data_IF_667971736164
#
_entry.id   IF_667971736164
#
_cell.length_a   1.000
_cell.length_b   1.000
_cell.length_c   1.000
_cell.angle_alpha   90.00
_cell.angle_beta   90.00
_cell.angle_gamma   90.00
#
_symmetry.space_group_name_H-M   'P 1'
#
loop_
_entity.id
_entity.type
_entity.pdbx_description
1 polymer ?
#
# COMPACT_ATOMS: atom_id res chain seq x y z
N UNK A 1 17.60 9.04 -11.07
CA UNK A 1 16.18 8.75 -10.22
C UNK A 1 16.00 7.58 -11.42
N UNK A 2 14.98 6.57 -10.51
CA UNK A 2 14.84 5.75 -11.06
C UNK A 2 13.85 5.40 -11.77
N UNK A 3 13.51 5.04 -13.30
CA UNK A 3 12.73 5.68 -14.59
C UNK A 3 11.61 4.80 -14.51
N UNK A 4 10.44 4.99 -14.04
CA UNK A 4 9.06 3.70 -13.82
C UNK A 4 8.62 3.98 -15.41
N UNK A 5 8.61 5.19 -16.48
CA UNK A 5 8.64 5.24 -17.65
C UNK A 5 8.89 4.15 -18.99
N UNK A 6 10.03 3.59 -18.28
CA UNK A 6 10.79 2.34 -19.32
C UNK A 6 10.52 1.26 -19.21
N UNK A 7 9.51 0.64 -18.14
CA UNK A 7 8.77 -0.60 -17.77
C UNK A 7 7.31 -0.32 -18.20
N UNK A 8 7.20 -1.76 -18.93
CA UNK A 8 5.92 -1.88 -19.49
C UNK A 8 4.61 -3.05 -18.73
N UNK A 9 6.04 -3.19 -17.52
CA UNK A 9 4.56 -3.84 -16.38
C UNK A 9 5.09 -3.46 -14.99
N UNK A 10 3.76 -2.20 -14.43
CA UNK A 10 4.19 -2.03 -13.13
C UNK A 10 2.93 -2.49 -12.33
N UNK A 11 3.45 -3.20 -11.51
CA UNK A 11 2.80 -3.47 -9.77
C UNK A 11 3.26 -2.66 -8.98
N UNK A 12 2.12 -2.14 -8.24
CA UNK A 12 2.80 -1.08 -6.96
C UNK A 12 1.89 -1.74 -5.06
N UNK A 13 2.59 -1.19 -4.51
CA UNK A 13 2.51 -1.62 -3.08
C UNK A 13 2.74 -0.41 -2.34
N UNK A 14 1.64 -0.23 -1.57
CA UNK A 14 1.66 1.19 -0.62
C UNK A 14 2.28 2.36 -1.39
N UNK A 15 1.75 2.71 -2.22
CA UNK A 15 2.25 4.01 -2.73
C UNK A 15 1.06 4.68 -3.28
N UNK A 16 0.71 6.05 -2.16
CA UNK A 16 -0.54 6.73 -2.54
C UNK A 16 0.33 7.98 -4.00
N UNK A 17 1.30 7.68 -4.63
CA UNK A 17 1.97 8.63 -5.75
C UNK A 17 1.54 10.22 -5.44
N UNK A 18 1.74 10.40 -4.12
CA UNK A 18 1.59 11.65 -3.85
C UNK A 18 3.12 12.40 -4.41
N UNK A 19 4.18 11.85 -4.72
CA UNK A 19 5.46 12.51 -5.46
C UNK A 19 4.70 13.10 -7.04
N UNK A 20 4.87 14.01 -7.56
CA UNK A 20 4.60 14.56 -8.78
C UNK A 20 5.59 13.78 -9.72
N UNK A 21 6.79 13.72 -9.37
CA UNK A 21 7.81 13.35 -10.04
C UNK A 21 7.69 11.33 -10.73
N UNK A 22 7.31 10.88 -9.63
CA UNK A 22 6.64 9.15 -10.06
C UNK A 22 5.45 9.20 -10.62
N UNK A 23 4.46 9.97 -10.30
CA UNK A 23 3.54 10.61 -10.59
C UNK A 23 3.15 10.32 -12.53
N UNK A 24 4.30 11.93 -12.65
CA UNK A 24 4.15 12.00 -13.70
C UNK A 24 5.37 10.99 -14.77
N UNK A 25 5.86 9.81 -14.25
CA UNK A 25 6.44 8.87 -14.73
C UNK A 25 6.08 7.42 -15.14
N UNK A 26 4.91 7.26 -13.96
CA UNK A 26 3.82 6.54 -14.24
C UNK A 26 3.11 6.56 -15.13
N UNK A 27 2.33 8.50 -15.35
CA UNK A 27 1.57 8.43 -16.85
C UNK A 27 2.17 8.30 -17.65
N UNK A 28 3.64 8.68 -18.32
CA UNK A 28 4.60 8.38 -19.52
C UNK A 28 4.55 6.60 -19.53
N UNK A 29 4.71 6.21 -18.63
CA UNK A 29 4.74 4.68 -19.10
C UNK A 29 3.21 4.13 -19.69
N UNK A 30 2.52 4.66 -18.81
CA UNK A 30 1.07 4.69 -19.12
C UNK A 30 0.66 4.74 -20.89
N UNK A 31 1.10 5.28 -20.72
CA UNK A 31 0.89 6.63 -21.77
C UNK A 31 1.42 5.94 -23.07
N UNK A 32 2.70 5.00 -22.97
CA UNK A 32 3.82 4.01 -24.06
C UNK A 32 2.60 2.36 -23.64
N UNK A 33 1.59 2.35 -23.39
CA UNK A 33 0.72 0.92 -22.74
C UNK A 33 1.51 0.21 -22.11
N UNK A 34 2.03 0.29 -21.01
CA UNK A 34 2.41 -0.26 -19.55
C UNK A 34 1.18 -0.27 -19.16
N UNK A 35 1.01 -1.65 -18.58
CA UNK A 35 -0.19 -1.81 -17.53
C UNK A 35 0.53 -1.93 -16.40
N UNK A 36 -0.95 -1.60 -15.87
CA UNK A 36 -0.47 -0.68 -14.47
C UNK A 36 -1.15 -1.53 -13.38
N UNK A 37 -0.73 -1.94 -12.37
CA UNK A 37 -1.48 -2.68 -11.15
C UNK A 37 -1.47 -2.37 -9.99
N UNK A 38 -2.15 -1.50 -9.53
CA UNK A 38 -2.21 -0.43 -8.33
C UNK A 38 -2.69 -1.24 -7.02
N UNK A 39 -1.93 -1.15 -5.89
CA UNK A 39 -2.11 -2.24 -5.07
C UNK A 39 -2.31 -1.31 -3.62
N UNK A 40 -3.07 -1.07 -3.36
CA UNK A 40 -3.20 -0.31 -1.64
C UNK A 40 -4.83 -0.38 -0.97
N UNK A 41 -4.59 0.18 0.12
CA UNK A 41 -5.93 -0.32 1.27
C UNK A 41 -6.92 0.70 0.51
N UNK A 42 -6.75 2.25 -0.21
CA UNK A 42 -7.35 3.28 -1.10
C UNK A 42 -7.09 3.36 -1.94
N UNK A 43 -8.67 3.22 -2.83
CA UNK A 43 -8.76 3.82 -4.11
C UNK A 43 -8.40 4.68 -4.29
N UNK A 44 -7.03 5.22 -4.98
CA UNK A 44 -6.65 6.79 -4.91
C UNK A 44 -7.54 7.00 -6.49
N UNK A 45 -8.62 7.84 -6.40
CA UNK A 45 -9.32 8.51 -7.42
C UNK A 45 -9.09 8.96 -8.84
N UNK A 46 -7.37 9.86 -8.15
CA UNK A 46 -6.74 10.80 -9.37
C UNK A 46 -5.98 9.42 -10.12
N UNK A 47 -5.81 8.48 -9.62
CA UNK A 47 -5.37 7.31 -10.06
C UNK A 47 -6.31 6.54 -11.03
N UNK A 48 -7.83 6.51 -10.95
CA UNK A 48 -8.50 5.66 -11.36
C UNK A 48 -8.44 5.45 -13.12
N UNK A 49 -8.57 6.08 -13.89
CA UNK A 49 -7.99 6.19 -15.13
C UNK A 49 -7.01 5.43 -15.29
N UNK A 50 -5.86 5.35 -14.90
CA UNK A 50 -4.32 5.14 -14.95
C UNK A 50 -3.85 3.52 -14.80
N UNK A 51 -4.82 3.29 -14.07
CA UNK A 51 -4.37 1.54 -13.89
C UNK A 51 -5.44 0.54 -14.25
N UNK A 52 -4.92 -0.49 -14.63
CA UNK A 52 -5.69 -1.35 -15.38
C UNK A 52 -6.35 -2.47 -14.66
N UNK A 53 -6.01 -2.74 -13.08
CA UNK A 53 -6.73 -3.27 -12.22
C UNK A 53 -5.71 -2.44 -11.09
N UNK A 54 -7.23 -2.70 -10.18
CA UNK A 54 -6.67 -1.97 -8.30
C UNK A 54 -6.98 -3.38 -7.46
N UNK A 55 -6.22 -3.67 -6.77
CA UNK A 55 -6.01 -4.82 -6.19
C UNK A 55 -6.54 -4.17 -4.55
N UNK A 56 -7.58 -4.33 -3.94
CA UNK A 56 -7.96 -3.93 -2.53
C UNK A 56 -6.93 -4.56 -1.54
N UNK A 57 -6.18 -4.08 -0.41
CA UNK A 57 -6.18 -4.92 0.55
C UNK A 57 -6.66 -3.80 1.64
N UNK A 58 -6.36 -4.86 2.90
CA UNK A 58 -6.52 -4.62 4.77
C UNK A 58 -5.26 -3.96 5.07
N UNK A 59 -5.84 -2.75 5.52
CA UNK A 59 -4.70 -2.07 6.39
C UNK A 59 -3.53 -2.66 6.99
N UNK A 60 -2.37 -2.60 7.66
CA UNK A 60 -1.33 -3.44 7.88
C UNK A 60 -1.18 -4.65 7.45
N UNK A 61 -1.90 -5.16 6.88
CA UNK A 61 -1.61 -6.44 5.55
C UNK A 61 -0.89 -6.92 4.56
N UNK A 62 0.46 -5.39 4.15
CA UNK A 62 1.40 -5.43 3.67
C UNK A 62 2.46 -6.56 3.24
N UNK A 63 2.59 -7.08 4.86
CA UNK A 63 3.78 -8.23 5.11
C UNK A 63 2.72 -9.44 4.18
N UNK A 64 1.41 -9.69 4.32
CA UNK A 64 0.37 -11.25 4.05
C UNK A 64 0.95 -10.97 1.68
N UNK A 65 0.73 -9.51 1.51
CA UNK A 65 0.42 -9.16 0.24
C UNK A 65 1.62 -9.35 -0.46
N UNK A 66 2.95 -9.10 0.51
CA UNK A 66 4.21 -9.40 -0.29
C UNK A 66 4.58 -10.28 -0.32
N UNK A 67 3.98 -11.36 0.70
CA UNK A 67 4.23 -13.11 0.96
C UNK A 67 3.48 -13.38 -0.56
N UNK A 68 2.38 -12.94 -0.40
CA UNK A 68 1.14 -13.10 -2.07
C UNK A 68 2.28 -13.05 -3.43
N UNK A 69 2.38 -11.69 -3.51
CA UNK A 69 3.61 -11.30 -4.40
C UNK A 69 4.53 -12.40 -4.47
N UNK A 70 5.38 -12.46 -3.44
CA UNK A 70 6.42 -13.80 -3.56
C UNK A 70 6.01 -15.47 -4.06
N UNK A 71 4.94 -15.26 -3.64
CA UNK A 71 4.34 -16.89 -4.13
C UNK A 71 4.07 -16.33 -5.50
N UNK A 72 3.28 -15.97 -5.82
CA UNK A 72 2.74 -16.03 -7.81
C UNK A 72 4.01 -15.61 -8.59
N UNK A 73 4.90 -14.67 -7.95
CA UNK A 73 6.05 -14.25 -9.23
C UNK A 73 7.17 -14.83 -8.68
N UNK A 74 7.51 -15.63 -7.98
CA UNK A 74 8.83 -15.90 -8.04
C UNK A 74 8.97 -17.84 -8.89
N UNK A 75 10.29 -17.97 -8.88
CA UNK A 75 11.17 -18.79 -9.65
C UNK A 75 12.48 -19.17 -9.02
N UNK A 76 12.77 -20.33 -9.90
CA UNK A 76 13.76 -21.20 -9.52
C UNK A 76 14.01 -21.12 -7.81
N UNK A 77 13.81 -20.91 -6.76
CA UNK A 77 13.78 -21.14 -5.31
C UNK A 77 14.69 -22.57 -4.99
N UNK A 78 15.59 -21.10 -3.76
CA UNK A 78 16.01 -22.71 -2.61
C UNK A 78 15.14 -22.92 -2.21
N UNK A 79 16.05 -24.19 -1.16
CA UNK A 79 14.90 -25.09 -0.51
C UNK A 79 14.62 -24.41 0.57
N UNK A 80 14.66 -23.64 1.44
CA UNK A 80 14.59 -22.91 2.54
C UNK A 80 13.23 -21.89 2.08
N UNK A 81 13.19 -21.00 1.01
CA UNK A 81 11.98 -20.55 0.60
C UNK A 81 10.82 -20.76 -0.56
N UNK A 82 11.35 -22.12 -0.69
CA UNK A 82 10.07 -23.19 -0.98
C UNK A 82 9.53 -24.13 -0.05
N UNK A 83 10.36 -24.18 1.11
CA UNK A 83 9.36 -24.43 2.44
C UNK A 83 8.38 -23.43 2.84
N UNK A 84 9.18 -22.54 3.21
CA UNK A 84 8.65 -21.22 3.19
C UNK A 84 7.16 -21.26 2.69
N UNK A 85 7.24 -20.89 0.72
CA UNK A 85 6.11 -20.41 0.66
C UNK A 85 5.17 -22.23 0.07
N UNK A 86 5.31 -23.29 0.43
CA UNK A 86 4.84 -24.60 0.36
C UNK A 86 3.97 -24.17 2.29
N UNK A 87 4.33 -23.70 2.58
CA UNK A 87 3.95 -23.36 3.80
C UNK A 87 2.63 -23.02 4.36
N UNK A 88 2.60 -21.63 3.35
CA UNK A 88 1.67 -20.70 3.14
C UNK A 88 0.21 -21.21 3.40
N UNK A 89 -0.68 -21.05 4.10
CA UNK A 89 -1.90 -20.49 3.84
C UNK A 89 -2.45 -19.47 3.35
N UNK A 90 -2.52 -19.58 1.84
CA UNK A 90 -2.75 -18.72 0.71
C UNK A 90 -4.39 -18.32 0.72
N UNK A 91 -4.82 -19.37 1.19
CA UNK A 91 -6.54 -18.98 1.51
C UNK A 91 -6.78 -17.97 2.56
N UNK A 92 -6.36 -18.25 3.55
CA UNK A 92 -6.26 -17.54 4.90
C UNK A 92 -6.02 -16.51 4.86
N UNK A 93 -4.65 -15.79 3.83
CA UNK A 93 -3.83 -14.99 3.72
C UNK A 93 -4.94 -13.99 2.43
N UNK A 94 -5.02 -14.88 1.57
CA UNK A 94 -6.37 -13.66 0.54
C UNK A 94 -7.76 -13.47 1.46
N UNK A 95 -8.36 -14.18 2.21
CA UNK A 95 -9.26 -14.25 3.15
C UNK A 95 -8.92 -12.57 3.75
N UNK A 96 -7.79 -12.77 4.70
CA UNK A 96 -7.97 -11.66 5.80
C UNK A 96 -7.55 -10.34 5.36
N UNK A 97 -6.50 -10.45 3.85
CA UNK A 97 -6.03 -9.19 3.25
C UNK A 97 -6.70 -8.48 2.44
N UNK A 98 -8.32 -9.78 2.09
CA UNK A 98 -9.04 -8.51 1.19
C UNK A 98 -8.77 -9.01 -0.23
N UNK A 99 -6.98 -9.46 -0.65
CA UNK A 99 -6.70 -9.74 -2.11
C UNK A 99 -7.12 -10.79 -2.21
N UNK A 100 -7.47 -11.22 -3.27
CA UNK A 100 -7.76 -12.50 -4.04
C UNK A 100 -7.02 -13.12 -4.63
N UNK A 101 -6.71 -14.80 -4.46
CA UNK A 101 -6.03 -15.30 -5.82
C UNK A 101 -6.26 -15.24 -7.39
N UNK A 102 -7.31 -14.95 -7.36
CA UNK A 102 -7.79 -14.90 -8.82
C UNK A 102 -6.80 -13.25 -9.04
N UNK A 103 -6.90 -12.46 -8.76
CA UNK A 103 -6.43 -11.31 -8.56
C UNK A 103 -4.86 -11.13 -9.08
N UNK A 104 -4.34 -12.19 -8.19
CA UNK A 104 -2.67 -12.31 -8.46
C UNK A 104 -2.59 -12.97 -9.64
N UNK A 105 -3.15 -14.09 -10.42
CA UNK A 105 -3.54 -14.95 -11.33
C UNK A 105 -3.47 -14.09 -12.45
N UNK A 106 -4.40 -13.22 -12.47
CA UNK A 106 -4.51 -12.12 -13.20
C UNK A 106 -3.57 -11.02 -13.33
N UNK A 107 -3.05 -10.56 -12.62
CA UNK A 107 -1.49 -9.84 -12.39
C UNK A 107 -0.49 -10.41 -13.21
N UNK A 108 -0.88 -12.09 -12.55
CA UNK A 108 1.02 -12.76 -13.22
C UNK A 108 1.05 -12.78 -14.84
N UNK A 109 -0.63 -13.42 -15.59
CA UNK A 109 -0.53 -13.22 -16.91
C UNK A 109 -0.20 -12.34 -17.45
N UNK A 110 -0.62 -10.62 -17.05
CA UNK A 110 -0.06 -9.51 -17.40
C UNK A 110 1.31 -9.43 -17.71
N UNK A 111 2.02 -10.04 -16.42
CA UNK A 111 3.15 -9.90 -16.04
C UNK A 111 4.14 -11.04 -17.14
N UNK A 112 3.58 -11.89 -17.79
CA UNK A 112 4.61 -12.76 -18.24
C UNK A 112 4.49 -12.14 -19.83
N UNK A 113 3.33 -11.69 -20.14
CA UNK A 113 3.28 -10.62 -21.38
C UNK A 113 4.00 -9.71 -21.74
N UNK A 114 4.45 -9.07 -20.41
CA UNK A 114 5.76 -8.15 -20.25
C UNK A 114 7.15 -7.94 -20.11
N UNK A 115 8.05 -7.63 -21.15
CA UNK A 115 9.40 -7.41 -21.55
C UNK A 115 10.33 -6.89 -19.97
N UNK A 116 9.42 -5.91 -19.22
CA UNK A 116 10.14 -4.92 -18.29
C UNK A 116 9.29 -4.86 -17.39
N UNK A 117 9.33 -5.65 -16.21
CA UNK A 117 8.61 -5.75 -15.02
C UNK A 117 9.06 -4.99 -13.65
N UNK A 118 8.24 -4.02 -13.82
CA UNK A 118 8.99 -3.19 -11.70
C UNK A 118 8.01 -3.64 -10.98
N UNK A 119 8.42 -3.75 -9.62
CA UNK A 119 7.45 -3.62 -8.46
C UNK A 119 8.04 -2.13 -7.68
N UNK A 120 6.82 -1.34 -8.23
CA UNK A 120 7.05 0.19 -6.94
C UNK A 120 6.69 -0.07 -5.68
N UNK A 121 7.55 -0.01 -4.63
CA UNK A 121 7.22 -0.27 -3.67
C UNK A 121 7.32 1.64 -2.78
N UNK A 122 6.47 1.63 -2.10
CA UNK A 122 5.73 3.12 -1.84
C UNK A 122 6.40 3.08 -0.19
N UNK A 123 6.54 3.69 0.08
CA UNK A 123 6.77 4.54 1.72
C UNK A 123 5.54 4.14 2.69
N UNK A 124 4.70 3.66 2.74
CA UNK A 124 3.46 3.50 3.38
C UNK A 124 4.03 2.38 3.98
N UNK A 125 5.32 1.53 3.70
CA UNK A 125 5.93 -0.03 4.41
C UNK A 125 6.86 0.51 5.53
N UNK A 126 7.32 1.72 5.53
CA UNK A 126 8.79 2.10 6.08
C UNK A 126 8.61 1.94 7.68
N UNK A 127 7.52 2.04 8.25
CA UNK A 127 7.24 1.92 9.59
C UNK A 127 6.00 0.79 9.98
N UNK A 128 5.90 -0.03 9.30
CA UNK A 128 5.52 -1.06 9.30
C UNK A 128 5.72 -2.01 10.80
N UNK A 129 5.21 -2.25 11.44
CA UNK A 129 5.13 -3.43 12.07
C UNK A 129 6.27 -4.71 11.90
N UNK A 130 6.10 -4.96 11.40
CA UNK A 130 6.56 -6.12 10.68
C UNK A 130 7.75 -5.59 9.52
N UNK A 131 7.91 -4.49 9.72
CA UNK A 131 9.28 -4.01 8.54
C UNK A 131 10.20 -4.69 8.86
N UNK A 132 10.97 -5.38 9.47
CA UNK A 132 11.88 -6.31 9.33
C UNK A 132 11.86 -7.06 8.25
N UNK A 133 10.36 -8.43 8.18
CA UNK A 133 10.52 -9.09 7.98
C UNK A 133 10.08 -8.88 5.73
N UNK A 134 9.21 -7.53 5.77
CA UNK A 134 8.57 -7.21 4.79
C UNK A 134 9.98 -6.42 4.12
N UNK A 135 11.09 -6.33 4.64
CA UNK A 135 12.67 -5.79 4.26
C UNK A 135 13.48 -7.15 3.37
N UNK A 136 12.95 -8.29 4.27
CA UNK A 136 13.69 -9.61 3.71
C UNK A 136 12.77 -9.98 2.37
N UNK A 137 11.39 -9.91 2.62
CA UNK A 137 10.54 -10.39 1.49
C UNK A 137 10.89 -9.44 0.48
N UNK A 138 11.11 -8.07 0.22
CA UNK A 138 11.42 -7.06 -0.92
C UNK A 138 12.53 -7.96 -1.23
N UNK A 139 13.64 -8.11 -0.40
CA UNK A 139 14.98 -8.45 -1.00
C UNK A 139 14.76 -10.02 -1.52
N UNK A 140 14.47 -11.11 -1.15
CA UNK A 140 13.81 -12.42 -1.59
C UNK A 140 12.85 -12.24 -3.29
N UNK A 141 12.23 -11.43 -3.25
CA UNK A 141 11.23 -11.08 -4.78
C UNK A 141 12.59 -10.10 -5.73
N UNK A 142 13.39 -9.28 -5.08
CA UNK A 142 14.31 -9.19 -6.12
C UNK A 142 15.33 -9.61 -6.57
N UNK A 143 15.44 -10.90 -5.88
CA UNK A 143 16.43 -12.22 -5.54
C UNK A 143 15.82 -12.95 -6.75
N UNK A 144 14.34 -13.29 -6.59
CA UNK A 144 13.55 -14.59 -7.04
C UNK A 144 12.54 -14.18 -8.19
N UNK A 145 12.77 -13.02 -8.08
CA UNK A 145 11.46 -12.70 -9.55
C UNK A 145 12.30 -12.06 -10.54
N UNK A 146 11.61 -11.87 -11.64
CA UNK A 146 11.75 -10.53 -12.74
C UNK A 146 11.18 -9.52 -12.39
N UNK A 147 11.14 -9.28 -11.00
CA UNK A 147 10.86 -7.46 -10.83
C UNK A 147 12.13 -6.62 -10.50
N UNK A 148 12.27 -5.58 -11.71
CA UNK A 148 13.28 -4.56 -10.60
C UNK A 148 12.80 -3.95 -10.22
N UNK A 149 13.32 -3.36 -9.04
CA UNK A 149 12.36 -2.83 -7.97
C UNK A 149 12.65 -1.71 -7.37
N UNK A 150 11.49 -0.64 -7.65
CA UNK A 150 11.67 1.11 -7.57
C UNK A 150 11.02 1.19 -6.55
N UNK A 151 11.91 1.96 -5.34
CA UNK A 151 11.26 2.76 -4.22
C UNK A 151 11.17 4.33 -4.31
N UNK A 152 9.72 4.86 -3.34
CA UNK A 152 9.47 6.11 -3.67
C UNK A 152 10.63 6.57 -2.47
N UNK A 153 11.23 6.16 -1.28
CA UNK A 153 12.45 6.38 -0.70
C UNK A 153 13.44 5.67 -0.77
N UNK A 154 13.79 6.80 -0.47
CA UNK A 154 15.70 6.21 -0.72
C UNK A 154 16.54 5.50 0.48
N UNK A 155 16.19 5.83 1.35
CA UNK A 155 16.74 4.97 2.73
C UNK A 155 16.15 3.34 3.15
N UNK A 156 14.94 3.52 2.65
CA UNK A 156 13.89 2.07 2.20
C UNK A 156 14.66 1.56 1.19
N UNK A 157 14.89 2.13 -0.15
CA UNK A 157 15.63 0.95 -0.70
C UNK A 157 17.37 0.26 -0.35
N UNK A 158 18.08 1.71 0.22
CA UNK A 158 19.42 1.40 0.94
C UNK A 158 19.18 -0.08 1.83
N UNK A 159 17.86 -0.08 2.47
CA UNK A 159 17.60 -0.83 3.92
C UNK A 159 17.52 -2.16 2.69
N UNK A 160 17.26 -2.30 2.14
CA UNK A 160 16.21 -3.96 1.06
C UNK A 160 17.54 -4.28 0.39
N UNK A 161 18.20 -3.07 -0.74
CA UNK A 161 19.64 -3.75 -1.16
C UNK A 161 20.55 -4.05 -0.09
N UNK A 162 20.53 -3.77 1.03
CA UNK A 162 22.07 -4.27 1.97
C UNK A 162 21.42 -5.37 3.05
N UNK A 163 19.99 -5.40 2.49
CA UNK A 163 19.65 -6.66 3.53
C UNK A 163 20.32 -8.56 3.02
N UNK A 164 21.54 -8.94 3.61
CA UNK A 164 22.00 -10.32 3.09
C UNK A 164 21.25 -11.66 3.40
N UNK A 165 20.37 -11.33 4.30
CA UNK A 165 19.66 -12.33 5.61
C UNK A 165 18.54 -12.36 4.72
N UNK A 166 18.22 -13.62 4.20
CA UNK A 166 16.70 -13.94 3.31
C UNK A 166 15.91 -15.00 4.04
N UNK A 167 16.32 -15.23 5.12
CA UNK A 167 15.57 -16.15 5.44
C UNK A 167 14.02 -15.31 6.22
N UNK A 168 13.25 -16.18 5.79
CA UNK A 168 11.77 -15.23 6.38
C UNK A 168 11.10 -15.52 7.44
N UNK A 169 10.79 -15.00 8.20
CA UNK A 169 9.85 -15.32 9.59
C UNK A 169 8.26 -16.01 8.62
N UNK A 170 7.61 -16.23 9.50
CA UNK A 170 6.05 -16.93 9.47
C UNK A 170 5.43 -15.26 9.29
N UNK A 171 4.38 -15.52 8.66
CA UNK A 171 3.54 -14.53 8.24
C UNK A 171 2.73 -14.68 9.51
N UNK A 172 2.76 -13.50 10.23
CA UNK A 172 1.92 -13.19 11.55
C UNK A 172 0.26 -12.92 11.35
N UNK A 173 -0.50 -13.40 12.41
CA UNK A 173 -2.53 -13.51 11.87
C UNK A 173 -2.32 -12.06 11.70
N UNK A 174 -3.06 -11.82 11.03
CA UNK A 174 -3.65 -11.01 9.91
C UNK A 174 -4.04 -9.48 11.25
N UNK A 175 -3.88 -8.32 11.08
CA UNK A 175 -4.41 -7.58 12.23
C UNK A 175 -6.25 -6.67 11.44
N UNK A 176 -7.54 -7.16 11.97
CA UNK A 176 -8.45 -6.70 11.35
C UNK A 176 -8.46 -5.05 12.18
N UNK A 177 -8.83 -4.02 11.03
CA UNK A 177 -8.92 -3.07 11.52
C UNK A 177 -10.34 -2.72 11.34
N UNK A 178 -11.33 -2.71 12.39
CA UNK A 178 -12.41 -2.35 12.75
C UNK A 178 -12.41 -0.84 13.58
N UNK A 179 -13.44 -0.03 12.59
CA UNK A 179 -13.74 1.20 12.61
C UNK A 179 -13.12 2.60 11.58
N UNK A 180 -13.07 3.45 12.33
CA UNK A 180 -12.76 4.55 11.79
C UNK A 180 -11.19 4.89 11.28
N UNK A 181 -10.11 4.63 9.96
CA UNK A 181 -9.38 4.67 9.91
C UNK A 181 -8.71 6.57 9.40
N UNK A 182 -7.51 6.82 9.83
CA UNK A 182 -6.72 8.12 9.38
C UNK A 182 -5.87 7.35 8.10
N UNK A 183 -5.49 8.11 7.13
CA UNK A 183 -4.63 7.86 6.24
C UNK A 183 -3.57 8.94 6.22
N UNK A 184 -2.74 9.16 6.58
CA UNK A 184 -1.10 10.39 6.67
C UNK A 184 -0.52 10.83 4.93
N UNK A 185 -1.46 11.88 4.83
CA UNK A 185 -0.68 12.43 3.22
C UNK A 185 0.77 12.52 3.99
N UNK A 186 1.95 13.17 2.73
CA UNK A 186 3.58 13.55 3.36
C UNK A 186 3.37 15.18 2.65
N UNK A 187 1.94 15.42 2.02
CA UNK A 187 1.67 17.15 1.47
C UNK A 187 1.01 17.68 3.11
N UNK A 188 2.08 18.57 3.15
CA UNK A 188 1.90 19.12 4.80
C UNK A 188 0.54 20.12 4.33
N UNK A 189 -1.15 20.35 4.30
CA UNK A 189 -1.63 21.46 4.21
C UNK A 189 -2.55 21.52 5.26
N UNK A 190 -2.83 22.75 5.86
CA UNK A 190 -4.03 22.46 7.37
C UNK A 190 -5.09 22.26 7.23
N UNK A 191 -5.48 22.32 5.91
CA UNK A 191 -6.95 22.76 5.50
C UNK A 191 -8.10 22.24 6.48
N UNK A 192 -8.30 20.59 5.98
CA UNK A 192 -8.97 19.91 6.22
C UNK A 192 -9.12 17.84 6.66
N UNK A 193 -9.83 17.65 7.56
CA UNK A 193 -9.88 15.91 7.36
C UNK A 193 -10.74 15.69 6.21
N UNK A 194 -10.58 14.92 5.12
CA UNK A 194 -11.27 14.74 4.26
C UNK A 194 -11.78 13.10 4.24
N UNK A 195 -12.92 12.83 4.30
CA UNK A 195 -13.57 11.70 4.62
C UNK A 195 -14.84 11.27 3.56
N UNK A 196 -14.93 9.60 3.40
CA UNK A 196 -16.19 9.43 3.11
C UNK A 196 -16.96 9.45 3.84
N UNK A 197 -18.36 9.15 2.97
CA UNK A 197 -19.20 8.57 3.55
C UNK A 197 -19.89 7.82 4.54
N UNK A 198 -19.05 6.78 4.67
CA UNK A 198 -19.23 5.56 5.56
C UNK A 198 -18.55 6.24 6.48
N UNK A 199 -17.13 6.53 6.48
CA UNK A 199 -16.79 7.38 8.16
C UNK A 199 -17.20 8.21 8.99
N UNK A 200 -17.93 9.30 7.72
CA UNK A 200 -18.83 10.06 8.04
C UNK A 200 -20.13 9.69 9.59
N UNK A 201 -20.69 8.68 8.64
CA UNK A 201 -21.86 7.60 9.09
C UNK A 201 -21.18 7.23 10.82
N UNK A 202 -20.36 6.01 10.33
CA UNK A 202 -19.80 5.65 11.79
C UNK A 202 -19.30 6.72 13.15
N UNK A 203 -18.62 7.88 12.54
CA UNK A 203 -18.39 8.76 13.12
C UNK A 203 -19.24 9.15 13.88
N UNK A 204 -20.51 9.09 13.14
CA UNK A 204 -21.86 10.44 13.75
C UNK A 204 -21.47 11.92 13.16
N UNK A 205 -20.67 12.33 12.39
CA UNK A 205 -20.19 13.66 11.64
C UNK A 205 -21.27 14.08 10.36
N UNK A 206 -21.18 15.47 10.22
CA UNK A 206 -21.52 15.78 8.67
C UNK A 206 -20.31 16.81 8.47
N UNK A 207 -20.03 16.53 6.45
CA UNK A 207 -19.36 17.31 6.28
C UNK A 207 -19.70 19.06 7.43
N UNK A 208 -18.48 19.66 7.19
CA UNK A 208 -18.54 20.91 7.71
C UNK A 208 -18.36 20.89 9.60
N UNK A 209 -18.67 19.86 10.07
CA UNK A 209 -18.80 19.34 11.37
C UNK A 209 -16.73 19.91 11.75
N UNK A 210 -17.10 20.22 12.92
CA UNK A 210 -15.19 19.96 13.38
C UNK A 210 -15.18 19.42 14.62
N UNK A 211 -14.12 18.04 14.22
CA UNK A 211 -13.69 17.20 14.60
C UNK A 211 -12.44 16.90 15.85
N UNK A 212 -12.03 16.38 16.85
CA UNK A 212 -10.97 16.16 17.11
C UNK A 212 -10.70 14.53 17.48
N UNK A 213 -9.45 14.13 17.26
CA UNK A 213 -8.81 12.99 17.89
C UNK A 213 -7.38 12.94 18.28
N UNK A 214 -6.71 12.12 18.42
CA UNK A 214 -5.79 12.01 19.27
C UNK A 214 -4.75 11.00 18.42
N UNK A 215 -3.98 11.15 18.29
CA UNK A 215 -2.67 9.80 17.65
C UNK A 215 -1.22 10.43 18.78
N UNK A 216 -1.10 9.19 19.47
CA UNK A 216 -0.21 9.41 20.71
C UNK A 216 -0.24 10.41 21.28
N UNK A 217 0.53 11.59 21.49
CA UNK A 217 0.27 12.95 22.51
C UNK A 217 -0.05 13.75 21.53
N UNK A 218 -0.02 13.74 20.70
CA UNK A 218 -0.79 14.96 19.67
C UNK A 218 -1.91 14.71 19.31
N UNK A 219 -2.71 16.06 19.30
CA UNK A 219 -4.22 16.24 19.27
C UNK A 219 -4.32 17.16 17.92
N UNK A 220 -5.63 16.40 17.22
CA UNK A 220 -5.45 17.05 15.73
C UNK A 220 -6.99 17.42 15.85
N UNK A 221 -7.37 18.88 15.22
CA UNK A 221 -8.89 19.16 15.56
C UNK A 221 -8.84 20.29 14.02
N UNK A 222 -9.79 19.23 13.41
CA UNK A 222 -9.91 19.58 11.88
C UNK A 222 -11.46 19.59 11.56
N UNK A 223 -11.50 20.25 10.84
CA UNK A 223 -13.19 20.41 10.07
C UNK A 223 -13.09 19.20 9.45
N UNK A 224 -14.10 18.23 9.15
CA UNK A 224 -14.16 17.33 8.08
C UNK A 224 -15.43 17.56 6.71
N UNK A 225 -14.12 17.34 6.01
CA UNK A 225 -15.19 17.14 4.31
C UNK A 225 -15.46 15.79 3.70
N UNK A 226 -16.39 15.98 3.39
CA UNK A 226 -16.94 14.79 2.41
C UNK A 226 -16.31 14.97 1.02
N UNK A 227 -15.45 13.63 1.12
CA UNK A 227 -15.16 13.15 -0.60
C UNK A 227 -16.13 12.32 -0.83
N UNK A 228 -16.54 12.35 -2.09
CA UNK A 228 -17.67 11.27 -2.58
C UNK A 228 -17.19 10.30 -3.35
N UNK A 229 -15.74 10.39 -3.31
CA UNK A 229 -14.89 9.39 -4.31
C UNK A 229 -13.89 8.45 -3.65
N UNK A 230 -13.78 9.16 -2.12
CA UNK A 230 -13.41 8.13 -1.15
C UNK A 230 -14.42 7.43 -0.24
N UNK A 231 -13.89 5.77 -0.52
CA UNK A 231 -14.91 4.56 -0.22
C UNK A 231 -14.22 4.27 1.30
N UNK A 232 -14.59 3.15 1.49
CA UNK A 232 -14.38 2.51 3.17
C UNK A 232 -14.53 3.67 4.06
N UNK A 233 -14.47 3.08 5.15
CA UNK A 233 -14.16 3.81 6.48
C UNK A 233 -13.03 4.68 7.30
N UNK A 234 -12.25 5.19 5.78
CA UNK A 234 -11.23 5.74 6.17
C UNK A 234 -11.06 7.12 5.70
N UNK A 235 -10.40 8.03 6.48
CA UNK A 235 -10.33 9.63 5.99
C UNK A 235 -9.01 10.03 5.81
N UNK A 236 -8.45 10.93 4.85
CA UNK A 236 -7.57 11.54 4.75
C UNK A 236 -6.89 12.52 5.40
N UNK A 237 -5.60 12.83 5.67
CA UNK A 237 -5.24 14.20 6.64
C UNK A 237 -4.17 14.48 5.70
N UNK A 238 -3.92 15.51 5.44
CA UNK A 238 -2.58 16.37 5.20
C UNK A 238 -1.73 16.82 5.99
N UNK A 239 -0.76 15.77 6.49
CA UNK A 239 -0.07 15.69 7.41
C UNK A 239 1.42 15.23 7.04
N UNK A 240 2.22 15.10 7.17
CA UNK A 240 3.47 14.11 7.55
C UNK A 240 3.54 13.43 8.93
N UNK A 241 3.73 11.93 8.91
CA UNK A 241 3.77 11.26 10.24
C UNK A 241 5.20 10.58 10.08
N UNK A 242 6.06 10.10 11.24
CA UNK A 242 6.78 9.60 11.66
C UNK A 242 6.02 7.91 11.84
N UNK A 243 5.13 7.84 12.40
CA UNK A 243 4.58 6.57 12.68
C UNK A 243 4.22 5.95 11.29
N UNK A 244 3.66 4.62 11.43
CA UNK A 244 2.94 3.71 10.09
C UNK A 244 1.92 4.91 9.58
N UNK A 245 1.61 5.13 8.39
CA UNK A 245 0.39 5.51 7.92
C UNK A 245 -0.71 5.67 7.76
N UNK A 246 -0.90 4.78 8.45
CA UNK A 246 -2.44 4.61 8.79
C UNK A 246 -2.91 4.48 10.39
N UNK A 247 -3.67 5.01 10.88
CA UNK A 247 -3.83 5.04 12.40
C UNK A 247 -5.55 4.69 12.74
N UNK A 248 -5.95 3.98 13.46
CA UNK A 248 -7.43 4.11 14.06
C UNK A 248 -7.24 5.39 14.85
N UNK A 249 -8.32 5.73 14.74
CA UNK A 249 -8.98 6.86 15.70
C UNK A 249 -10.16 6.75 15.82
N UNK A 250 -10.79 7.17 17.40
CA UNK A 250 -11.79 7.46 17.87
C UNK A 250 -11.72 9.26 17.82
N UNK A 251 -13.70 9.75 17.09
CA UNK A 251 -13.32 11.16 16.96
C UNK A 251 -14.29 11.28 18.40
N UNK A 252 -14.03 12.68 18.59
CA UNK A 252 -14.76 13.77 19.22
C UNK A 252 -15.32 14.36 18.47
N UNK A 253 -17.25 14.86 18.06
CA UNK A 253 -17.64 16.23 17.94
C UNK A 253 -16.87 17.00 18.69
N UNK A 254 -16.17 18.22 18.21
CA UNK A 254 -16.75 19.50 19.13
C UNK A 254 -17.71 20.19 18.90
N UNK A 255 -18.38 20.80 20.45
CA UNK A 255 -19.39 21.65 20.50
C UNK A 255 -18.60 22.62 20.11
N UNK A 256 -19.69 23.52 19.11
CA UNK A 256 -19.04 25.32 19.27
C UNK A 256 -19.27 26.17 20.16
#
# INVERSE_FOLDING_TARGET
MKIIENYDYILSIGAFFEDEEFRNSLKKAIKNSATFIYMHPIDNFELKDFYTQFIKYEVASEEAILALIFNFFAKNLPKEQKEFLDNLDIGYLSAESSAGEEEFEEAFVKFEEASKRALFVGDDLINHERVENIVKLLANIKKYTDFELIFSDKTFEEKVNSCSNLSLDEIDDLQTFNGTLVYFTNIQTNEKLIASQTFLNIAKLKSGDMASFKIDDKIYKKEVVLDKNLLGTIALISNPTSNYRFAKIVLNKEQN
#
